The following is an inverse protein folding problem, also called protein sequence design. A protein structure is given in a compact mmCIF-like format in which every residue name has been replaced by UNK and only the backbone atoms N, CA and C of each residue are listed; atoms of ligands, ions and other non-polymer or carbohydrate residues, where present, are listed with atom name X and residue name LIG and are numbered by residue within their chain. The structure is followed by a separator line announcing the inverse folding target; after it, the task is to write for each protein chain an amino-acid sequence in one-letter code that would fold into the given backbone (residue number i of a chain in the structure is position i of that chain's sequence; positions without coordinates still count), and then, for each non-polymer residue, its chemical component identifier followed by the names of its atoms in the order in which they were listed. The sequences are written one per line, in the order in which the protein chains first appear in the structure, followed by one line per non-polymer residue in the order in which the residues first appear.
data_IF_127626246109
#
_entry.id   IF_127626246109
#
_cell.length_a   1.000
_cell.length_b   1.000
_cell.length_c   1.000
_cell.angle_alpha   90.00
_cell.angle_beta   90.00
_cell.angle_gamma   90.00
#
_symmetry.space_group_name_H-M   'P 1'
#
loop_
_entity.id
_entity.type
_entity.pdbx_description
1 polymer ?
#
# COMPACT_ATOMS: atom_id res chain seq x y z
N UNK A 1 -13.86 -3.58 -19.32
CA UNK A 1 -15.21 -3.28 -19.67
C UNK A 1 -15.53 -4.15 -21.17
N UNK A 2 -17.21 -4.31 -20.97
CA UNK A 2 -17.83 -4.63 -22.16
C UNK A 2 -18.03 -3.60 -23.40
N UNK A 3 -18.03 -3.76 -24.60
CA UNK A 3 -18.47 -2.72 -25.63
C UNK A 3 -19.61 -3.24 -25.87
N UNK A 4 -20.80 -2.89 -25.89
CA UNK A 4 -21.70 -3.06 -26.68
C UNK A 4 -21.69 -2.23 -28.67
N UNK A 5 -21.90 -2.99 -29.51
CA UNK A 5 -21.85 -2.59 -30.36
C UNK A 5 -22.89 -3.18 -31.32
N UNK A 6 -24.01 -2.90 -32.26
CA UNK A 6 -25.19 -2.79 -33.18
C UNK A 6 -25.11 -2.42 -34.07
N UNK A 7 -25.08 -3.05 -35.42
CA UNK A 7 -25.22 -2.56 -36.87
C UNK A 7 -23.87 -1.49 -36.92
N UNK A 8 -22.63 -1.29 -36.34
CA UNK A 8 -21.47 -0.94 -36.74
C UNK A 8 -21.43 0.48 -35.64
N UNK A 9 -22.63 1.02 -34.93
CA UNK A 9 -22.51 1.55 -34.02
C UNK A 9 -22.42 1.36 -32.41
N UNK A 10 -21.75 1.58 -31.73
CA UNK A 10 -21.22 2.02 -30.21
C UNK A 10 -22.65 2.01 -29.64
N UNK A 11 -23.33 1.31 -28.52
CA UNK A 11 -24.68 1.60 -27.96
C UNK A 11 -24.10 2.06 -26.75
N UNK A 12 -23.24 0.62 -26.25
CA UNK A 12 -23.06 1.42 -24.31
C UNK A 12 -21.35 0.77 -24.25
N UNK A 13 -20.97 1.10 -23.13
CA UNK A 13 -19.60 0.38 -22.63
C UNK A 13 -20.36 0.26 -20.65
N UNK A 14 -19.84 -0.97 -20.31
CA UNK A 14 -20.47 -1.73 -19.39
C UNK A 14 -19.82 -2.28 -18.24
N UNK A 15 -19.93 -2.78 -17.25
CA UNK A 15 -19.13 -3.70 -16.31
C UNK A 15 -19.40 -5.08 -16.85
N UNK A 16 -18.14 -6.17 -16.97
CA UNK A 16 -18.80 -7.38 -17.39
C UNK A 16 -19.82 -8.64 -16.74
N UNK A 17 -20.29 -7.75 -15.25
CA UNK A 17 -21.32 -8.30 -14.73
C UNK A 17 -22.72 -7.91 -15.05
N UNK A 18 -22.43 -6.94 -15.80
CA UNK A 18 -24.25 -6.61 -16.70
C UNK A 18 -24.52 -7.30 -17.73
N UNK A 19 -23.19 -8.46 -18.61
CA UNK A 19 -23.61 -9.12 -19.60
C UNK A 19 -24.62 -10.32 -19.07
N UNK A 20 -25.85 -10.37 -19.12
CA UNK A 20 -27.08 -11.19 -19.42
C UNK A 20 -27.75 -10.93 -20.21
N UNK A 21 -28.67 -12.53 -20.48
CA UNK A 21 -29.56 -13.19 -21.12
C UNK A 21 -30.52 -12.10 -21.86
N UNK A 22 -30.74 -11.34 -20.58
CA UNK A 22 -31.45 -10.14 -20.85
C UNK A 22 -31.31 -9.03 -21.39
N UNK A 23 -30.05 -8.76 -20.96
CA UNK A 23 -29.61 -7.20 -21.72
C UNK A 23 -29.15 -7.74 -23.19
N UNK A 24 -28.82 -8.87 -22.95
CA UNK A 24 -28.60 -8.56 -24.62
C UNK A 24 -29.98 -9.06 -25.73
N UNK A 25 -31.04 -9.51 -25.00
CA UNK A 25 -32.38 -9.93 -25.76
C UNK A 25 -32.96 -8.35 -26.37
N UNK A 26 -32.65 -7.50 -24.94
CA UNK A 26 -33.41 -6.09 -24.99
C UNK A 26 -32.09 -5.25 -25.91
N UNK A 27 -31.37 -5.50 -26.25
CA UNK A 27 -29.96 -5.15 -26.85
C UNK A 27 -30.59 -5.54 -28.93
N UNK A 28 -30.97 -6.68 -29.28
CA UNK A 28 -31.69 -7.34 -30.15
C UNK A 28 -32.67 -6.90 -30.76
N UNK A 29 -33.42 -6.52 -29.45
CA UNK A 29 -35.41 -6.37 -29.71
C UNK A 29 -35.54 -5.01 -30.06
N UNK A 30 -34.20 -4.30 -29.84
CA UNK A 30 -34.52 -2.63 -29.74
C UNK A 30 -34.88 -1.95 -29.02
N UNK A 31 -34.94 -2.47 -27.49
CA UNK A 31 -35.80 -2.13 -26.35
C UNK A 31 -34.94 -1.18 -25.90
N UNK A 32 -35.35 -0.25 -25.15
CA UNK A 32 -34.03 0.40 -24.14
C UNK A 32 -33.96 -0.23 -23.31
N UNK A 33 -32.31 0.10 -23.18
CA UNK A 33 -31.56 -0.69 -22.49
C UNK A 33 -31.48 -0.24 -20.89
N UNK A 34 -31.33 -1.55 -20.02
CA UNK A 34 -31.23 -1.14 -18.51
C UNK A 34 -30.36 -1.32 -18.72
N UNK A 35 -29.08 -1.29 -19.29
CA UNK A 35 -27.45 -1.44 -18.75
C UNK A 35 -26.82 0.42 -18.52
N UNK A 36 -26.18 -0.01 -17.44
CA UNK A 36 -25.64 1.15 -16.72
C UNK A 36 -24.43 1.25 -17.65
N UNK A 37 -24.02 2.52 -18.47
CA UNK A 37 -23.28 3.37 -18.67
C UNK A 37 -21.67 3.21 -17.47
N UNK A 38 -20.70 2.98 -18.31
CA UNK A 38 -19.87 2.74 -17.58
C UNK A 38 -19.16 4.40 -17.47
N UNK A 39 -19.37 4.90 -16.88
CA UNK A 39 -18.49 6.53 -16.71
C UNK A 39 -17.05 6.33 -16.75
N UNK A 40 -16.61 6.91 -17.25
CA UNK A 40 -14.75 7.32 -17.75
C UNK A 40 -14.67 8.32 -16.88
N UNK A 41 -13.91 8.43 -15.71
CA UNK A 41 -13.61 9.23 -14.73
C UNK A 41 -12.32 9.59 -15.47
N UNK A 42 -12.07 10.80 -15.29
CA UNK A 42 -10.52 11.30 -15.32
C UNK A 42 -9.95 11.17 -13.87
N UNK A 43 -9.33 10.74 -13.73
CA UNK A 43 -8.22 10.12 -12.36
C UNK A 43 -7.64 11.00 -11.91
N UNK A 44 -6.95 12.04 -12.74
CA UNK A 44 -6.42 13.29 -12.93
C UNK A 44 -6.81 14.34 -11.96
N UNK A 45 -8.26 14.33 -12.06
CA UNK A 45 -9.08 15.09 -11.27
C UNK A 45 -9.36 14.46 -10.15
N UNK A 46 -10.22 15.53 -9.30
CA UNK A 46 -11.08 15.42 -8.09
C UNK A 46 -12.58 14.32 -8.43
N UNK A 47 -12.81 13.15 -7.72
CA UNK A 47 -14.00 12.51 -8.06
C UNK A 47 -15.00 13.24 -7.70
N UNK A 48 -15.89 13.22 -8.61
CA UNK A 48 -17.09 13.85 -9.04
C UNK A 48 -17.44 14.83 -8.69
N UNK A 49 -16.16 15.66 -9.20
CA UNK A 49 -16.34 17.49 -9.73
C UNK A 49 -17.06 17.33 -10.99
N UNK A 50 -18.01 18.22 -10.82
CA UNK A 50 -19.04 18.40 -11.95
C UNK A 50 -18.09 19.22 -12.99
N UNK A 51 -18.23 18.85 -14.44
CA UNK A 51 -17.40 19.59 -15.39
C UNK A 51 -17.46 21.23 -15.39
N UNK A 52 -18.61 21.62 -14.81
CA UNK A 52 -18.50 23.31 -14.16
C UNK A 52 -17.62 23.56 -13.35
N UNK A 53 -16.74 22.69 -13.23
CA UNK A 53 -15.28 23.30 -12.17
C UNK A 53 -14.53 23.69 -13.57
N UNK A 54 -14.21 25.05 -13.76
CA UNK A 54 -13.42 25.39 -14.57
C UNK A 54 -12.16 26.14 -13.40
N UNK A 55 -11.18 25.42 -14.08
CA UNK A 55 -9.81 25.21 -13.25
C UNK A 55 -9.24 26.52 -14.31
N UNK A 56 -9.45 26.88 -15.51
CA UNK A 56 -8.60 27.88 -16.47
C UNK A 56 -9.20 29.49 -16.14
N UNK A 57 -10.34 29.22 -15.44
CA UNK A 57 -11.14 30.41 -15.35
C UNK A 57 -10.92 31.06 -13.59
N UNK A 58 -9.19 31.19 -13.18
CA UNK A 58 -8.71 31.46 -12.11
C UNK A 58 -9.54 31.04 -10.70
N UNK A 59 -9.89 29.91 -10.46
CA UNK A 59 -10.72 29.28 -9.41
C UNK A 59 -9.97 28.35 -8.90
N UNK A 60 -9.39 28.20 -7.53
CA UNK A 60 -8.32 27.23 -7.48
C UNK A 60 -8.76 26.02 -6.36
N UNK A 61 -9.14 24.85 -6.74
CA UNK A 61 -9.52 24.08 -5.60
C UNK A 61 -8.49 24.11 -4.24
N UNK A 62 -9.36 24.52 -3.29
CA UNK A 62 -7.92 24.28 -2.05
C UNK A 62 -8.32 22.95 -1.21
N UNK A 63 -9.21 22.97 -0.95
CA UNK A 63 -9.73 21.29 -0.49
C UNK A 63 -10.73 20.93 -1.07
N UNK A 64 -10.60 19.29 -0.92
CA UNK A 64 -12.09 18.57 -1.39
C UNK A 64 -11.66 17.41 -0.96
N UNK A 65 -13.01 16.68 -0.19
CA UNK A 65 -13.06 15.51 0.77
C UNK A 65 -14.42 14.60 0.16
N UNK A 66 -14.30 13.35 -0.38
CA UNK A 66 -15.27 12.65 -1.02
C UNK A 66 -14.74 11.47 -0.03
N UNK A 67 -16.01 10.94 0.65
CA UNK A 67 -15.17 10.05 2.02
C UNK A 67 -16.81 8.89 1.76
N UNK A 68 -16.99 7.50 0.90
CA UNK A 68 -17.71 6.58 0.78
C UNK A 68 -17.32 5.54 1.18
N UNK A 69 -18.66 4.41 2.20
CA UNK A 69 -18.56 2.90 2.24
C UNK A 69 -19.47 2.03 0.91
N UNK A 70 -19.26 0.97 0.58
CA UNK A 70 -19.45 0.23 -0.26
C UNK A 70 -19.18 0.69 -1.36
N UNK A 71 -19.05 -0.02 -2.26
CA UNK A 71 -18.13 -0.53 -3.83
C UNK A 71 -18.81 0.79 -4.42
N UNK A 72 -18.53 1.25 -5.50
CA UNK A 72 -18.86 2.29 -6.47
C UNK A 72 -18.42 1.33 -7.73
N UNK A 73 -19.43 0.95 -7.94
CA UNK A 73 -19.02 0.19 -9.06
C UNK A 73 -18.42 1.18 -11.14
N UNK A 74 -18.76 2.26 -10.84
CA UNK A 74 -18.30 3.16 -11.68
C UNK A 74 -16.88 3.47 -11.60
N UNK A 75 -16.17 3.14 -10.31
CA UNK A 75 -14.98 3.11 -10.40
C UNK A 75 -13.68 1.90 -10.37
N UNK A 76 -12.98 1.82 -10.48
CA UNK A 76 -12.01 0.64 -10.71
C UNK A 76 -11.52 0.50 -9.17
N UNK A 77 -10.95 -0.05 -8.67
CA UNK A 77 -10.28 -0.98 -7.91
C UNK A 77 -8.87 0.07 -8.30
N UNK A 78 -8.29 0.96 -7.14
CA UNK A 78 -7.24 1.63 -7.40
C UNK A 78 -6.43 2.71 -6.37
N UNK A 79 -5.46 3.43 -6.81
CA UNK A 79 -5.03 4.56 -5.82
C UNK A 79 -3.67 5.69 -6.75
N UNK A 80 -4.07 6.81 -6.82
CA UNK A 80 -4.14 7.80 -7.46
C UNK A 80 -3.58 9.00 -6.57
N UNK A 81 -2.59 9.77 -7.17
CA UNK A 81 -1.73 11.02 -6.51
C UNK A 81 -2.56 12.05 -6.76
N UNK A 82 -2.59 13.15 -6.50
CA UNK A 82 -3.01 14.91 -6.90
C UNK A 82 -1.74 15.40 -6.69
N UNK A 83 -0.92 15.64 -7.80
CA UNK A 83 0.39 16.35 -7.66
C UNK A 83 1.00 17.60 -8.54
N UNK A 84 1.39 18.61 -7.98
CA UNK A 84 1.50 19.84 -8.56
C UNK A 84 2.98 20.03 -8.01
N UNK A 85 3.66 20.41 -9.27
CA UNK A 85 5.42 20.53 -9.36
C UNK A 85 5.83 19.42 -8.44
N UNK A 86 6.04 17.93 -8.77
CA UNK A 86 6.77 16.71 -7.57
C UNK A 86 5.50 16.68 -6.08
N UNK A 87 5.02 18.08 -5.94
CA UNK A 87 4.69 17.72 -4.41
C UNK A 87 3.04 17.04 -4.92
N UNK A 88 3.00 15.97 -3.57
CA UNK A 88 2.02 15.36 -3.60
C UNK A 88 1.00 16.34 -2.62
N UNK A 89 -0.25 16.82 -3.07
CA UNK A 89 -1.59 17.51 -2.39
C UNK A 89 -2.72 16.85 -2.38
N UNK A 90 -3.00 15.56 -2.56
CA UNK A 90 -4.01 14.78 -2.80
C UNK A 90 -3.68 13.50 -3.27
N UNK A 91 -4.82 12.68 -1.92
CA UNK A 91 -4.83 11.19 -2.56
C UNK A 91 -6.08 10.46 -2.69
N UNK A 92 -6.07 9.57 -3.86
CA UNK A 92 -7.09 9.04 -3.71
C UNK A 92 -6.92 7.52 -3.83
N UNK A 93 -8.02 6.68 -3.54
CA UNK A 93 -8.66 5.47 -2.89
C UNK A 93 -9.74 5.12 -3.60
N UNK A 94 -9.95 4.14 -4.39
CA UNK A 94 -10.98 3.58 -5.15
C UNK A 94 -11.35 2.13 -4.62
N UNK A 95 -12.34 2.03 -3.96
CA UNK A 95 -12.97 0.50 -3.73
C UNK A 95 -11.81 -0.16 -2.93
N UNK A 96 -11.35 0.15 -2.07
CA UNK A 96 -10.05 -0.67 -1.10
C UNK A 96 -10.65 -0.62 0.52
N UNK A 97 -9.95 -1.66 0.74
CA UNK A 97 -10.19 -2.23 2.43
C UNK A 97 -9.81 -1.12 2.87
N UNK A 98 -9.97 -0.72 4.65
CA UNK A 98 -9.57 0.24 5.49
C UNK A 98 -8.07 -0.13 5.47
N UNK A 99 -7.95 -1.39 5.55
CA UNK A 99 -6.40 -1.72 6.48
C UNK A 99 -5.43 -1.37 4.83
N UNK A 100 -6.03 -1.36 3.56
CA UNK A 100 -5.08 -1.44 2.51
C UNK A 100 -4.82 0.77 2.76
N UNK A 101 -6.13 1.52 2.76
CA UNK A 101 -5.84 2.81 2.86
C UNK A 101 -5.04 3.35 4.38
N UNK A 102 -4.85 2.71 5.12
CA UNK A 102 -4.00 2.82 6.68
C UNK A 102 -3.04 2.49 6.32
N UNK A 103 -2.34 1.14 5.52
CA UNK A 103 -1.48 0.83 5.28
C UNK A 103 -0.47 1.88 4.30
N UNK A 104 -1.35 2.32 3.31
CA UNK A 104 -1.01 3.12 2.16
C UNK A 104 -0.23 4.40 3.46
N UNK A 105 -1.54 4.83 3.89
CA UNK A 105 -0.67 6.37 4.68
C UNK A 105 -0.50 6.18 5.27
N UNK A 106 0.16 4.88 6.35
CA UNK A 106 1.48 4.80 7.67
C UNK A 106 2.79 4.54 6.69
N UNK A 107 2.75 3.86 5.13
CA UNK A 107 3.90 4.11 4.50
C UNK A 107 4.57 5.52 4.76
N UNK A 108 3.50 6.40 4.26
CA UNK A 108 4.07 7.63 4.23
C UNK A 108 4.45 8.25 5.39
N UNK A 109 3.78 7.97 6.11
CA UNK A 109 3.95 9.01 7.59
C UNK A 109 5.48 8.32 8.16
N UNK A 110 5.62 6.96 7.99
CA UNK A 110 6.58 6.34 8.75
C UNK A 110 8.18 7.08 7.38
N UNK A 111 7.52 7.31 6.16
CA UNK A 111 9.05 8.13 5.56
C UNK A 111 8.95 9.40 5.70
N UNK A 112 8.01 10.26 5.88
CA UNK A 112 8.35 11.51 6.93
C UNK A 112 9.08 11.20 8.40
N UNK A 113 8.73 10.21 8.87
CA UNK A 113 9.81 10.22 10.13
C UNK A 113 11.42 9.66 9.41
N UNK A 114 11.19 9.58 8.56
CA UNK A 114 13.14 8.71 8.46
C UNK A 114 12.84 7.39 8.51
N UNK A 115 11.80 6.46 8.71
CA UNK A 115 11.44 4.93 9.19
C UNK A 115 11.07 4.49 7.79
N UNK A 116 10.93 3.33 7.85
CA UNK A 116 10.44 2.17 6.41
C UNK A 116 9.12 1.38 7.57
N UNK A 117 7.79 1.84 7.20
CA UNK A 117 6.60 0.71 7.69
C UNK A 117 6.66 -0.43 6.88
N UNK A 118 6.59 -1.73 7.32
CA UNK A 118 6.25 -3.13 6.96
C UNK A 118 5.73 -3.91 7.67
N UNK A 119 4.95 -4.77 7.12
CA UNK A 119 3.89 -5.23 7.82
C UNK A 119 4.09 -6.52 9.13
N UNK A 120 5.22 -6.08 10.05
CA UNK A 120 5.61 -6.09 10.88
C UNK A 120 5.44 -5.04 12.01
N UNK A 121 5.05 -3.96 11.25
CA UNK A 121 5.62 -2.91 12.26
C UNK A 121 3.95 -2.74 12.00
N UNK A 122 2.96 -3.18 11.75
CA UNK A 122 1.56 -3.24 11.64
C UNK A 122 0.89 -3.87 13.12
N UNK A 123 -0.03 -3.53 13.55
CA UNK A 123 -0.56 -4.10 14.88
C UNK A 123 -1.72 -3.86 14.83
N UNK A 124 -2.66 -4.99 14.12
CA UNK A 124 -4.49 -4.79 14.07
C UNK A 124 -4.94 -5.51 15.18
N UNK A 125 -5.64 -4.76 16.21
CA UNK A 125 -6.34 -5.70 17.06
C UNK A 125 -7.70 -5.52 17.26
N UNK A 126 -8.45 -5.23 15.94
CA UNK A 126 -9.58 -5.77 15.22
C UNK A 126 -10.20 -6.56 15.12
N UNK A 127 -11.09 -7.06 15.78
CA UNK A 127 -11.52 -8.77 16.07
C UNK A 127 -12.89 -8.67 15.34
N UNK A 128 -13.37 -9.52 14.01
CA UNK A 128 -12.59 -9.97 13.33
C UNK A 128 -11.73 -9.09 12.90
N UNK A 129 -10.49 -9.50 11.96
CA UNK A 129 -10.08 -9.03 11.53
C UNK A 129 -10.20 -8.82 10.13
N UNK A 130 -11.39 -9.68 9.47
CA UNK A 130 -11.64 -9.64 8.19
C UNK A 130 -12.90 -8.12 8.28
N UNK A 131 -13.36 -7.67 8.93
CA UNK A 131 -13.53 -5.85 9.14
C UNK A 131 -13.20 -5.18 8.40
N UNK A 132 -11.61 -5.52 8.41
CA UNK A 132 -10.64 -4.09 7.62
C UNK A 132 -10.02 -4.46 6.71
N UNK A 133 -9.43 -6.30 6.80
CA UNK A 133 -8.30 -6.80 6.14
C UNK A 133 -9.31 -8.00 5.31
N UNK A 134 -9.32 -7.89 4.37
CA UNK A 134 -9.61 -8.96 3.41
C UNK A 134 -9.39 -8.75 2.11
N UNK A 135 -9.63 -9.69 1.28
CA UNK A 135 -9.39 -9.95 0.00
C UNK A 135 -10.03 -9.03 -1.02
N UNK A 136 -9.85 -7.66 -1.32
CA UNK A 136 -10.79 -7.20 -2.33
C UNK A 136 -10.88 -7.39 -3.32
N UNK A 137 -10.31 -8.86 -4.17
CA UNK A 137 -10.67 -9.21 -5.68
C UNK A 137 -11.68 -9.88 -5.41
N UNK A 138 -12.37 -10.28 -4.10
CA UNK A 138 -13.46 -11.34 -3.98
C UNK A 138 -14.87 -10.73 -4.25
N UNK A 139 -15.25 -10.21 -5.41
CA UNK A 139 -16.54 -9.43 -5.71
C UNK A 139 -17.83 -10.38 -4.80
N UNK A 140 -18.31 -9.91 -4.29
CA UNK A 140 -19.94 -10.29 -3.45
C UNK A 140 -20.52 -9.12 -2.98
N UNK A 141 -21.71 -9.47 -2.29
CA UNK A 141 -22.50 -8.22 -1.52
C UNK A 141 -21.78 -8.04 0.11
N UNK A 142 -21.27 -8.84 0.77
CA UNK A 142 -20.56 -9.02 1.48
C UNK A 142 -19.11 -7.96 1.35
N UNK A 143 -18.06 -8.22 0.93
CA UNK A 143 -16.69 -7.47 0.71
C UNK A 143 -17.43 -6.21 0.09
N UNK A 144 -18.16 -5.70 -1.00
CA UNK A 144 -18.64 -4.50 -1.70
C UNK A 144 -19.30 -3.51 -0.41
N UNK A 145 -19.63 -4.00 0.88
CA UNK A 145 -20.35 -3.53 1.67
C UNK A 145 -19.16 -2.56 2.75
N UNK A 146 -18.19 -3.53 2.18
CA UNK A 146 -16.96 -3.08 3.66
C UNK A 146 -15.99 -2.41 2.80
N UNK A 147 -15.88 -2.26 1.49
CA UNK A 147 -15.35 -1.04 0.61
C UNK A 147 -15.14 0.09 1.02
N UNK A 148 -13.99 0.47 0.97
CA UNK A 148 -14.15 2.22 0.74
C UNK A 148 -13.58 2.86 0.10
N UNK A 149 -14.05 4.24 -0.71
CA UNK A 149 -13.27 5.01 -1.75
C UNK A 149 -13.05 6.36 -0.91
N UNK A 150 -12.10 7.50 -1.34
CA UNK A 150 -11.87 8.26 -0.27
C UNK A 150 -10.93 9.42 -1.54
N UNK A 151 -11.09 10.36 -1.70
CA UNK A 151 -10.56 11.43 -2.41
C UNK A 151 -10.46 12.46 -1.57
N UNK A 152 -9.06 12.61 -0.95
CA UNK A 152 -8.73 13.64 0.05
C UNK A 152 -7.76 14.71 -0.51
N UNK A 153 -8.41 15.91 -0.45
CA UNK A 153 -7.49 17.56 -1.15
C UNK A 153 -7.04 17.87 -0.04
N UNK A 154 -5.94 18.44 0.23
CA UNK A 154 -5.30 19.86 0.54
C UNK A 154 -4.76 21.16 -0.11
N UNK A 155 -4.87 21.95 0.75
CA UNK A 155 -4.05 23.42 -0.06
C UNK A 155 -2.64 22.79 -0.51
N UNK A 156 -2.10 23.00 -1.71
CA UNK A 156 -0.92 23.03 -1.88
C UNK A 156 0.09 23.36 -0.78
N UNK A 157 0.32 24.21 -0.12
CA UNK A 157 0.82 24.50 0.49
C UNK A 157 0.88 23.96 2.08
N UNK A 158 0.08 22.96 1.67
CA UNK A 158 -0.29 21.96 3.63
C UNK A 158 0.29 20.56 3.05
N UNK A 159 0.35 20.34 1.68
CA UNK A 159 1.12 19.05 1.35
C UNK A 159 1.71 18.00 2.12
N UNK A 160 2.76 18.46 2.92
CA UNK A 160 3.22 17.81 4.05
C UNK A 160 2.65 17.69 5.25
N UNK A 161 0.66 18.00 5.61
CA UNK A 161 0.51 17.79 6.42
C UNK A 161 -0.85 16.97 5.87
N UNK A 162 -0.68 16.27 4.41
CA UNK A 162 -1.86 15.45 3.94
C UNK A 162 -2.27 14.42 4.79
N UNK A 163 -1.50 13.58 4.94
CA UNK A 163 -1.54 11.98 5.46
C UNK A 163 -1.84 12.29 6.86
N UNK A 164 -1.43 13.02 7.79
CA UNK A 164 -1.93 13.37 8.80
C UNK A 164 -3.36 13.91 9.25
N UNK A 165 -3.81 14.47 8.27
CA UNK A 165 -5.00 15.33 8.26
C UNK A 165 -5.76 14.14 7.44
N UNK A 166 -5.50 13.19 6.42
CA UNK A 166 -6.21 12.22 5.97
C UNK A 166 -6.33 11.13 7.00
N UNK A 167 -5.32 10.75 7.88
CA UNK A 167 -5.73 9.97 8.94
C UNK A 167 -6.61 10.08 10.06
N UNK A 168 -6.26 11.17 10.40
CA UNK A 168 -7.23 12.25 11.87
C UNK A 168 -8.74 12.10 10.79
N UNK A 169 -9.36 12.44 9.47
CA UNK A 169 -10.27 12.12 8.99
C UNK A 169 -11.16 10.90 9.22
N UNK A 170 -10.27 10.22 8.55
CA UNK A 170 -10.98 8.36 8.63
C UNK A 170 -11.00 7.98 9.81
N UNK A 171 -10.04 8.10 10.99
CA UNK A 171 -10.23 7.85 12.26
C UNK A 171 -11.90 8.83 12.96
N UNK A 172 -12.09 9.94 12.57
CA UNK A 172 -13.15 10.78 12.71
C UNK A 172 -14.40 9.97 12.34
N UNK A 173 -14.62 9.34 11.12
CA UNK A 173 -15.16 9.03 10.22
C UNK A 173 -15.69 7.61 10.19
N UNK A 174 -14.57 6.93 11.11
CA UNK A 174 -14.64 5.43 11.47
C UNK A 174 -14.98 4.80 12.46
N UNK A 175 -15.60 3.81 13.01
CA UNK A 175 -15.18 2.87 14.34
C UNK A 175 -13.95 2.48 14.64
N UNK A 176 -12.97 2.86 13.82
CA UNK A 176 -11.40 2.17 14.21
C UNK A 176 -10.59 3.71 14.42
N UNK A 177 -9.60 3.66 15.12
CA UNK A 177 -8.62 4.43 15.43
C UNK A 177 -7.36 4.01 14.95
N UNK A 178 -6.34 4.60 14.06
CA UNK A 178 -5.18 4.05 13.95
C UNK A 178 -4.28 5.03 14.18
N UNK A 179 -3.37 5.24 14.84
CA UNK A 179 -1.93 6.03 15.19
C UNK A 179 -1.01 5.21 15.46
N UNK A 180 0.34 6.08 15.04
CA UNK A 180 1.87 5.87 15.37
C UNK A 180 1.98 5.72 17.00
N UNK A 181 2.42 4.65 17.16
CA UNK A 181 2.80 4.90 19.18
C UNK A 181 3.93 3.81 18.68
N UNK A 182 5.16 4.56 19.53
CA UNK A 182 6.27 3.65 20.05
C UNK A 182 5.76 2.45 20.91
N UNK A 183 6.07 1.44 20.68
CA UNK A 183 6.01 0.43 21.71
C UNK A 183 7.39 -0.91 22.25
N UNK A 184 7.37 -1.26 22.75
CA UNK A 184 8.69 -2.08 23.21
C UNK A 184 7.67 -3.48 22.73
N UNK A 185 8.64 -4.06 21.94
CA UNK A 185 7.99 -4.77 20.57
C UNK A 185 9.50 -5.79 20.37
N UNK A 186 8.73 -7.29 20.47
CA UNK A 186 10.16 -8.17 20.49
C UNK A 186 10.70 -8.24 18.69
N UNK A 187 11.96 -8.13 18.91
CA UNK A 187 12.69 -7.94 17.16
C UNK A 187 13.77 -8.73 17.12
N UNK A 188 14.53 -8.72 15.76
CA UNK A 188 15.58 -9.27 15.36
C UNK A 188 16.42 -8.31 15.49
N UNK A 189 17.74 -8.38 15.84
CA UNK A 189 18.34 -7.59 15.86
C UNK A 189 20.22 -7.60 15.36
N UNK A 190 20.46 -7.18 13.71
CA UNK A 190 21.68 -7.49 13.59
C UNK A 190 22.41 -7.08 13.67
N UNK A 191 23.69 -7.43 14.29
CA UNK A 191 24.74 -6.73 15.02
C UNK A 191 26.14 -7.09 14.20
N UNK A 192 27.31 -6.13 14.16
CA UNK A 192 28.79 -7.17 13.96
C UNK A 192 28.95 -7.65 15.22
N UNK A 193 29.76 -8.90 14.80
CA UNK A 193 30.29 -9.45 15.83
C UNK A 193 31.89 -9.30 16.35
N UNK A 194 32.45 -8.88 15.11
CA UNK A 194 33.56 -8.25 15.41
C UNK A 194 33.69 -6.87 14.13
N UNK A 195 35.22 -6.32 14.29
CA UNK A 195 35.70 -5.13 13.82
C UNK A 195 36.00 -4.95 12.80
N UNK A 196 36.29 -6.25 11.81
CA UNK A 196 36.38 -7.15 10.78
C UNK A 196 35.79 -6.49 9.54
N UNK A 197 36.22 -5.93 8.53
CA UNK A 197 35.00 -5.95 7.46
C UNK A 197 35.19 -6.97 6.32
N UNK A 198 34.08 -8.17 6.54
CA UNK A 198 34.21 -9.35 5.61
C UNK A 198 32.91 -8.76 4.75
N UNK A 199 32.25 -7.77 5.20
CA UNK A 199 30.74 -7.32 4.14
C UNK A 199 31.34 -6.49 2.80
N UNK A 200 32.37 -6.16 2.43
CA UNK A 200 32.81 -4.99 2.00
C UNK A 200 32.74 -5.91 0.25
N UNK A 201 31.80 -4.94 -0.35
CA UNK A 201 31.24 -5.40 -2.04
C UNK A 201 32.36 -5.65 -2.69
N UNK A 202 33.06 -6.39 -3.67
CA UNK A 202 34.09 -6.36 -4.43
C UNK A 202 33.41 -5.68 -5.58
N UNK A 203 32.60 -4.94 -5.52
CA UNK A 203 32.04 -3.96 -6.73
C UNK A 203 30.79 -4.46 -7.83
N UNK A 204 30.93 -4.00 -9.10
CA UNK A 204 30.28 -4.74 -9.94
C UNK A 204 28.81 -4.26 -10.33
N UNK A 205 28.10 -4.79 -10.73
CA UNK A 205 26.39 -4.44 -11.41
C UNK A 205 25.91 -4.97 -10.11
N UNK A 206 24.71 -4.39 -9.40
CA UNK A 206 23.85 -4.87 -8.44
C UNK A 206 23.34 -5.80 -8.61
N UNK A 207 23.16 -7.10 -7.92
CA UNK A 207 22.59 -8.19 -8.14
C UNK A 207 21.59 -8.63 -7.06
N UNK A 208 20.09 -8.56 -7.32
CA UNK A 208 18.94 -8.95 -6.14
C UNK A 208 18.29 -10.08 -6.81
N UNK A 209 19.01 -11.39 -6.13
CA UNK A 209 18.47 -12.33 -5.71
C UNK A 209 18.56 -13.46 -4.60
N UNK A 210 17.67 -12.12 -3.52
CA UNK A 210 18.06 -12.51 -2.32
C UNK A 210 16.90 -13.28 -1.65
N UNK A 211 16.05 -13.38 -2.10
CA UNK A 211 14.66 -14.14 -2.01
C UNK A 211 15.00 -15.28 -2.48
N UNK A 212 15.74 -15.47 -3.79
CA UNK A 212 15.81 -16.79 -4.25
C UNK A 212 16.83 -17.72 -3.75
N UNK A 213 16.79 -18.67 -4.06
CA UNK A 213 17.68 -19.99 -3.63
C UNK A 213 18.04 -20.60 -4.38
N UNK A 214 19.91 -20.72 -4.20
CA UNK A 214 20.24 -19.76 -3.44
C UNK A 214 20.61 -18.50 -3.15
N UNK A 215 20.50 -17.87 -2.22
CA UNK A 215 20.02 -16.38 -2.36
C UNK A 215 21.89 -15.55 -2.79
N UNK A 216 21.68 -14.48 -3.16
CA UNK A 216 22.54 -13.90 -3.76
C UNK A 216 22.10 -12.11 -3.71
N UNK A 217 22.93 -11.66 -3.03
CA UNK A 217 22.74 -10.13 -2.79
C UNK A 217 24.60 -9.38 -2.87
N UNK A 218 24.41 -8.67 -4.19
CA UNK A 218 25.74 -7.96 -4.27
C UNK A 218 25.67 -6.25 -4.96
N UNK A 219 26.80 -6.31 -4.13
CA UNK A 219 27.04 -4.43 -4.36
C UNK A 219 25.38 -3.46 -4.06
N UNK A 220 24.79 -4.44 -3.01
CA UNK A 220 23.56 -3.76 -2.24
C UNK A 220 23.99 -3.41 -0.70
N UNK A 221 22.57 -2.80 -0.40
CA UNK A 221 22.92 -2.30 1.20
C UNK A 221 22.40 -3.60 2.00
N UNK A 222 22.67 -3.36 3.71
CA UNK A 222 22.31 -4.01 4.18
C UNK A 222 20.67 -3.30 5.03
N UNK A 223 20.61 -2.28 4.68
CA UNK A 223 18.98 -1.59 4.55
C UNK A 223 18.21 -2.37 4.02
N UNK A 224 19.10 -2.85 2.81
CA UNK A 224 18.40 -3.53 1.56
C UNK A 224 17.81 -4.83 2.00
N UNK A 225 19.07 -5.65 2.61
CA UNK A 225 18.63 -6.97 2.87
C UNK A 225 17.71 -6.90 3.83
N UNK A 226 17.16 -5.55 5.43
CA UNK A 226 16.43 -5.73 6.40
C UNK A 226 15.27 -5.21 5.67
N UNK A 227 14.98 -4.30 4.86
CA UNK A 227 13.54 -3.96 4.20
C UNK A 227 13.37 -5.75 3.61
N UNK A 228 14.01 -6.18 2.37
CA UNK A 228 13.28 -7.47 1.70
C UNK A 228 13.04 -8.78 2.51
N UNK A 229 13.90 -8.78 3.84
CA UNK A 229 13.04 -9.66 5.18
C UNK A 229 11.76 -9.09 5.68
N UNK A 230 12.06 -7.85 5.89
CA UNK A 230 10.59 -7.30 6.76
C UNK A 230 9.63 -7.35 5.72
N UNK A 231 9.96 -7.20 4.16
CA UNK A 231 8.52 -6.95 3.40
C UNK A 231 7.13 -8.12 3.42
N UNK A 232 7.80 -9.05 4.30
CA UNK A 232 6.99 -10.43 4.22
C UNK A 232 7.67 -11.41 6.02
N UNK A 233 6.58 -12.16 5.96
CA UNK A 233 6.42 -13.14 7.07
C UNK A 233 7.35 -14.30 6.88
N UNK A 234 7.85 -14.85 5.50
CA UNK A 234 8.64 -16.23 5.25
C UNK A 234 9.52 -16.51 6.00
N UNK A 235 10.69 -15.27 6.69
CA UNK A 235 11.71 -15.85 7.65
C UNK A 235 11.16 -15.82 8.76
N UNK A 236 10.79 -14.66 9.30
CA UNK A 236 9.96 -14.49 10.75
C UNK A 236 8.85 -13.76 10.81
N UNK A 237 8.26 -13.77 11.59
CA UNK A 237 7.37 -12.93 11.88
C UNK A 237 7.52 -11.57 12.87
N UNK A 238 8.99 -11.33 13.33
CA UNK A 238 9.37 -10.71 13.82
C UNK A 238 10.19 -9.22 13.09
N UNK A 239 9.75 -8.23 13.40
CA UNK A 239 10.76 -6.75 12.73
C UNK A 239 12.43 -7.15 12.83
N UNK A 240 12.64 -7.03 12.30
CA UNK A 240 14.40 -7.35 11.49
C UNK A 240 14.89 -5.46 11.60
N UNK A 241 15.82 -5.74 12.41
CA UNK A 241 16.63 -3.87 12.71
C UNK A 241 18.38 -4.34 12.74
N UNK A 242 18.73 -3.12 12.01
CA UNK A 242 19.76 -2.74 11.73
C UNK A 242 20.73 -2.29 12.56
N UNK A 243 21.88 -2.52 13.71
CA UNK A 243 21.95 -1.69 14.46
C UNK A 243 23.47 -2.47 14.13
N UNK A 244 23.93 -2.83 13.00
CA UNK A 244 25.75 -3.01 12.66
C UNK A 244 26.43 -1.87 12.63
N UNK A 245 25.57 -0.67 12.35
CA UNK A 245 25.86 0.96 12.14
C UNK A 245 26.84 0.80 10.59
N UNK A 246 27.00 -0.38 9.55
CA UNK A 246 27.46 -0.68 8.44
C UNK A 246 26.93 -0.02 7.70
N UNK A 247 27.47 1.13 6.88
CA UNK A 247 27.00 1.93 5.71
C UNK A 247 27.68 1.56 4.17
N UNK A 248 28.10 0.85 4.04
CA UNK A 248 29.27 0.17 2.84
C UNK A 248 28.21 -0.76 1.93
N UNK A 249 28.33 -1.06 0.74
CA UNK A 249 27.80 -1.99 0.08
C UNK A 249 28.36 -3.15 0.32
N UNK A 250 27.56 -4.10 0.35
CA UNK A 250 27.79 -6.01 0.78
C UNK A 250 27.36 -6.86 -0.38
N UNK A 251 28.48 -7.44 -0.30
CA UNK A 251 28.23 -9.16 -1.48
C UNK A 251 27.80 -10.31 0.06
N UNK A 252 26.86 -10.58 -0.25
CA UNK A 252 26.60 -11.72 0.93
C UNK A 252 25.45 -12.96 0.13
N UNK A 253 25.60 -14.16 0.52
CA UNK A 253 25.27 -15.06 -0.14
C UNK A 253 24.57 -16.34 0.83
N UNK A 254 23.55 -16.53 0.89
CA UNK A 254 23.08 -17.86 1.82
C UNK A 254 22.51 -19.00 0.87
N UNK A 255 22.67 -19.93 1.66
CA UNK A 255 21.45 -21.46 0.76
C UNK A 255 20.13 -20.88 0.79
N UNK A 256 19.37 -20.42 1.95
CA UNK A 256 18.00 -20.50 2.53
C UNK A 256 17.79 -19.11 3.58
N UNK A 257 17.43 -18.02 2.90
CA UNK A 257 16.94 -16.47 3.39
C UNK A 257 15.72 -17.48 4.59
N UNK A 258 14.85 -17.68 3.50
CA UNK A 258 13.54 -18.47 3.96
C UNK A 258 13.74 -19.16 5.39
N UNK A 259 14.54 -20.05 6.04
CA UNK A 259 14.82 -20.85 7.68
C UNK A 259 15.71 -19.62 8.34
N UNK A 260 15.14 -19.29 9.12
CA UNK A 260 15.95 -18.50 10.22
C UNK A 260 17.36 -18.89 10.82
N UNK A 261 16.94 -20.51 11.06
CA UNK A 261 18.22 -20.96 11.82
C UNK A 261 19.48 -20.73 10.51
N UNK A 262 19.35 -21.25 9.11
CA UNK A 262 20.16 -21.23 8.59
C UNK A 262 20.28 -20.04 8.12
N UNK A 263 19.43 -19.09 7.78
CA UNK A 263 19.94 -17.41 7.91
C UNK A 263 21.10 -17.24 8.91
N UNK A 264 20.95 -17.30 10.12
CA UNK A 264 21.23 -16.98 11.24
C UNK A 264 22.72 -17.93 11.20
N UNK A 265 22.93 -19.03 11.33
CA UNK A 265 24.33 -19.26 11.06
C UNK A 265 24.99 -19.22 9.74
N UNK A 266 24.72 -18.68 8.87
CA UNK A 266 25.78 -18.52 7.53
C UNK A 266 25.61 -16.45 7.72
N UNK A 267 25.10 -16.19 8.17
CA UNK A 267 25.45 -14.56 8.85
C UNK A 267 26.55 -14.74 9.75
N UNK A 268 27.24 -15.34 10.27
CA UNK A 268 28.43 -15.88 11.14
C UNK A 268 29.20 -15.97 10.29
N UNK A 269 29.51 -15.99 8.99
CA UNK A 269 30.32 -16.10 8.01
C UNK A 269 30.88 -14.89 7.89
N UNK A 270 30.15 -13.90 7.45
CA UNK A 270 30.69 -12.47 7.47
C UNK A 270 30.50 -11.61 8.95
N UNK A 271 30.95 -12.55 10.28
CA UNK A 271 30.30 -11.43 11.56
C UNK A 271 29.50 -10.75 11.75
N UNK A 272 28.25 -11.37 11.35
CA UNK A 272 27.04 -10.78 11.88
C UNK A 272 26.47 -11.85 12.62
N UNK A 273 25.24 -11.34 13.62
CA UNK A 273 24.36 -12.25 14.42
C UNK A 273 23.47 -11.51 14.13
N UNK A 274 22.14 -11.91 14.16
CA UNK A 274 20.86 -12.00 14.39
C UNK A 274 20.40 -12.32 15.57
N UNK A 275 20.14 -11.48 16.83
CA UNK A 275 19.66 -11.86 17.99
C UNK A 275 18.58 -10.94 18.56
N UNK A 276 17.73 -12.39 19.02
CA UNK A 276 16.36 -11.85 19.57
C UNK A 276 16.13 -10.82 21.05
N UNK A 277 15.88 -9.36 20.53
CA UNK A 277 15.71 -8.67 21.26
C UNK A 277 14.15 -7.97 21.80
N UNK A 278 14.24 -7.19 22.97
CA UNK A 278 13.06 -5.72 22.34
C UNK A 278 13.98 -4.54 22.70
N UNK A 279 12.99 -3.68 21.44
CA UNK A 279 13.08 -2.65 21.19
C UNK A 279 12.08 -1.82 21.21
N UNK A 280 11.82 -0.22 21.87
CA UNK A 280 11.08 0.56 21.49
C UNK A 280 11.08 0.74 19.70
N UNK A 281 9.81 0.52 18.96
CA UNK A 281 10.31 0.25 17.42
C UNK A 281 8.44 0.98 17.18
N UNK A 282 8.52 2.38 16.50
CA UNK A 282 7.50 3.15 15.72
C UNK A 282 6.29 2.01 15.09
N UNK A 283 5.24 1.60 15.56
CA UNK A 283 4.28 0.93 15.31
C UNK A 283 3.15 1.59 14.66
N UNK A 284 2.80 0.81 13.86
CA UNK A 284 1.13 1.70 12.88
C UNK A 284 -0.34 0.68 13.66
N UNK A 285 -0.72 1.02 14.71
CA UNK A 285 -1.54 0.31 15.62
C UNK A 285 -2.95 1.29 15.13
N UNK A 286 -3.54 -0.14 14.73
CA UNK A 286 -4.95 -0.17 14.44
C UNK A 286 -5.92 -0.70 15.96
N UNK A 287 -7.24 -0.10 16.09
CA UNK A 287 -7.82 -0.83 17.35
C UNK A 287 -9.50 0.30 16.69
N UNK A 288 -10.08 -0.80 17.59
CA UNK A 288 -11.46 -0.16 17.67
C UNK A 288 -11.43 0.98 18.97
N UNK A 289 -12.87 2.18 18.68
CA UNK A 289 -12.70 3.24 19.28
C UNK A 289 -13.23 2.69 20.65
#
# INVERSE_FOLDING_TARGET
YIVWIKDGKLLNTTDSDQVTASAISEIIENKQSSLQTVVQIDKTRPLLLSENYDTEKNTELQSYIFFSKGRIRALDYGTWFHRDKGKTYGRQFTNKSLMEIYSSIGYELFEQKGDVLSVKLMLNTIQPPENIDFNTNITNKETDAKLYSIDFIVPKNQSDSLYSKMLRFINENTPYTVSLEKRVTPCLVLKRTSGKDKLATKGGTMIDGFLKSPSVLQNATLAYMISALNANNNTTSLPIIDETGYKGKVDLRFSNVKDLKTLQKELAQYDLALEQTERPLLMLVIKDK
#
